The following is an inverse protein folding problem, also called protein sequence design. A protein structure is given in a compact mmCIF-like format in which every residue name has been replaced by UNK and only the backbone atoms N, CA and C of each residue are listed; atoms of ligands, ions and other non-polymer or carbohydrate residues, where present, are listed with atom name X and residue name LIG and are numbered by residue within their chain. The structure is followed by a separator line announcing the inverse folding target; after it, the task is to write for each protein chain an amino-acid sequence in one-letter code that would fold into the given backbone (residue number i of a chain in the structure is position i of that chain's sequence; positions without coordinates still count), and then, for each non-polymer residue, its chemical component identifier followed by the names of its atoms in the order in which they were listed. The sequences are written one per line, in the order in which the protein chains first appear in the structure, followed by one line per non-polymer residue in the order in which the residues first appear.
data_IF_801667393474
#
_entry.id   IF_801667393474
#
_cell.length_a   1.000
_cell.length_b   1.000
_cell.length_c   1.000
_cell.angle_alpha   90.00
_cell.angle_beta   90.00
_cell.angle_gamma   90.00
#
_symmetry.space_group_name_H-M   'P 1'
#
loop_
_entity.id
_entity.type
_entity.pdbx_description
1 polymer ?
#
# COMPACT_ATOMS: atom_id res chain seq x y z
N UNK A 1 -2.72 -19.11 5.37
CA UNK A 1 -2.31 -19.71 4.13
C UNK A 1 -0.43 -18.56 4.30
N UNK A 2 0.60 -19.45 4.24
CA UNK A 2 1.73 -18.20 4.34
C UNK A 2 2.07 -17.67 3.04
N UNK A 3 2.67 -16.26 3.30
CA UNK A 3 2.66 -15.34 2.43
C UNK A 3 4.33 -15.58 2.22
N UNK A 4 4.60 -16.19 0.81
CA UNK A 4 5.77 -16.68 0.09
C UNK A 4 6.76 -14.82 -0.50
N UNK A 5 8.20 -15.10 -1.12
CA UNK A 5 8.64 -13.63 -1.31
C UNK A 5 8.37 -12.69 -0.60
N UNK A 6 8.61 -12.87 0.63
CA UNK A 6 8.63 -11.74 1.97
C UNK A 6 9.93 -11.68 2.48
N UNK A 7 10.02 -10.21 3.38
CA UNK A 7 11.28 -10.32 4.36
C UNK A 7 10.85 -11.08 5.67
N UNK A 8 11.70 -11.43 6.21
CA UNK A 8 11.36 -12.16 7.79
C UNK A 8 10.79 -10.97 8.37
N UNK A 9 10.38 -11.34 9.67
CA UNK A 9 9.28 -10.79 10.20
C UNK A 9 9.88 -9.40 10.81
N UNK A 10 11.26 -9.80 11.41
CA UNK A 10 12.47 -8.83 12.09
C UNK A 10 12.73 -7.67 11.19
N UNK A 11 12.57 -8.24 10.02
CA UNK A 11 13.84 -7.10 8.90
C UNK A 11 12.65 -6.18 8.31
N UNK A 12 13.34 -5.15 7.98
CA UNK A 12 12.75 -3.85 7.23
C UNK A 12 12.85 -3.22 6.03
N UNK A 13 14.23 -4.17 5.91
CA UNK A 13 14.68 -3.68 4.55
C UNK A 13 15.60 -5.22 4.38
N UNK A 14 15.63 -5.12 2.95
CA UNK A 14 16.53 -6.82 2.53
C UNK A 14 16.13 -7.18 0.91
N UNK A 15 16.60 -7.84 0.27
CA UNK A 15 16.64 -8.22 -0.59
C UNK A 15 15.23 -9.49 -1.14
N UNK A 16 14.71 -9.40 -1.63
CA UNK A 16 13.23 -10.89 -2.26
C UNK A 16 13.49 -10.72 -3.79
N UNK A 17 13.68 -12.30 -4.36
CA UNK A 17 14.09 -12.18 -5.71
C UNK A 17 14.20 -11.18 -6.46
N UNK A 18 15.74 -10.31 -5.71
CA UNK A 18 16.12 -9.66 -6.70
C UNK A 18 15.69 -7.79 -6.73
N UNK A 19 14.46 -7.89 -6.04
CA UNK A 19 13.75 -6.59 -5.88
C UNK A 19 13.93 -6.47 -3.82
N UNK A 20 15.34 -5.06 -4.04
CA UNK A 20 15.44 -4.16 -2.94
C UNK A 20 14.23 -4.05 -1.95
N UNK A 21 13.70 -4.54 -1.31
CA UNK A 21 12.33 -3.74 -0.24
C UNK A 21 13.18 -3.24 0.49
N UNK A 22 12.32 -1.84 1.04
CA UNK A 22 12.65 -1.44 2.22
C UNK A 22 11.31 -0.66 2.68
N UNK A 23 10.70 -0.72 3.77
CA UNK A 23 10.16 -0.13 4.72
C UNK A 23 10.32 1.55 5.33
N UNK A 24 9.91 2.17 4.92
CA UNK A 24 10.34 3.78 5.38
C UNK A 24 9.78 4.20 7.36
N UNK A 25 10.27 4.99 7.19
CA UNK A 25 9.90 5.49 9.09
C UNK A 25 8.82 5.37 9.37
N UNK A 26 7.70 5.45 8.43
CA UNK A 26 6.19 6.00 8.93
C UNK A 26 5.69 5.01 8.98
N UNK A 27 6.00 4.06 7.90
CA UNK A 27 5.30 2.37 7.49
C UNK A 27 5.69 1.54 8.74
N UNK A 28 6.94 1.54 8.86
CA UNK A 28 7.49 0.93 10.32
C UNK A 28 6.32 1.44 11.82
N UNK A 29 6.21 2.68 11.37
CA UNK A 29 5.73 3.30 12.88
C UNK A 29 4.09 2.89 13.23
N UNK A 30 3.76 2.78 11.98
CA UNK A 30 2.00 3.04 12.00
C UNK A 30 1.85 1.51 11.76
N UNK A 31 2.63 0.65 11.28
CA UNK A 31 2.50 -1.00 10.68
C UNK A 31 1.33 -1.74 12.18
N UNK A 32 1.53 -1.34 13.23
CA UNK A 32 0.63 -1.75 14.51
C UNK A 32 -0.38 -1.19 14.28
N UNK A 33 -0.69 0.42 14.36
CA UNK A 33 -1.83 1.05 14.53
C UNK A 33 -2.65 0.37 13.40
N UNK A 34 -2.40 0.11 12.05
CA UNK A 34 -3.24 -0.38 10.95
C UNK A 34 -3.65 -1.66 10.91
N UNK A 35 -2.76 -2.84 11.77
CA UNK A 35 -3.35 -3.64 11.78
C UNK A 35 -4.30 -4.06 12.80
N UNK A 36 -4.16 -2.64 13.69
CA UNK A 36 -5.81 -3.09 14.90
C UNK A 36 -7.10 -2.56 13.98
N UNK A 37 -6.64 -0.87 13.08
CA UNK A 37 -7.61 -1.37 12.28
C UNK A 37 -8.39 -1.54 11.37
N UNK A 38 -7.59 -3.20 11.11
CA UNK A 38 -8.28 -3.71 10.54
C UNK A 38 -8.62 -5.32 11.18
N UNK A 39 -8.11 -5.45 12.57
CA UNK A 39 -8.27 -6.29 13.31
C UNK A 39 -7.55 -7.78 12.88
N UNK A 40 -5.98 -7.66 12.33
CA UNK A 40 -5.28 -8.49 11.99
C UNK A 40 -4.22 -8.32 12.69
N UNK A 41 -3.42 -9.74 12.82
CA UNK A 41 -1.95 -9.35 13.17
C UNK A 41 -1.27 -8.76 11.96
N UNK A 42 0.07 -8.04 13.08
CA UNK A 42 1.01 -7.03 12.81
C UNK A 42 1.81 -7.96 11.75
N UNK A 43 1.96 -9.27 12.00
CA UNK A 43 3.47 -9.67 11.06
C UNK A 43 2.61 -9.93 9.93
N UNK A 44 1.45 -10.51 10.17
CA UNK A 44 0.76 -11.15 8.81
C UNK A 44 0.60 -10.32 7.88
N UNK A 45 0.22 -8.85 8.56
CA UNK A 45 -0.37 -7.42 7.77
C UNK A 45 1.23 -7.36 6.95
N UNK A 46 1.90 -7.29 8.04
CA UNK A 46 3.70 -7.06 7.21
C UNK A 46 4.09 -7.55 5.86
N UNK A 47 3.68 -8.95 6.23
CA UNK A 47 3.96 -10.39 5.50
C UNK A 47 2.65 -10.14 3.88
N UNK A 48 1.92 -10.00 3.80
CA UNK A 48 0.93 -9.43 2.95
C UNK A 48 1.05 -8.23 2.26
N UNK A 49 1.56 -6.74 2.94
CA UNK A 49 2.04 -6.03 1.76
C UNK A 49 3.51 -6.05 1.25
N UNK A 50 4.36 -6.92 1.94
CA UNK A 50 5.66 -7.04 1.58
C UNK A 50 5.39 -8.10 0.26
N UNK A 51 4.70 -9.18 0.11
CA UNK A 51 4.09 -10.14 -0.97
C UNK A 51 3.14 -9.08 -2.21
N UNK A 52 2.49 -8.41 -1.90
CA UNK A 52 2.32 -7.39 -2.69
C UNK A 52 3.18 -6.07 -3.46
N UNK A 53 4.41 -6.00 -2.72
CA UNK A 53 4.68 -5.29 -3.21
C UNK A 53 5.90 -5.95 -3.45
N UNK A 54 6.26 -6.99 -4.04
CA UNK A 54 6.86 -8.36 -4.38
C UNK A 54 6.43 -8.28 -6.01
N UNK A 55 4.78 -8.86 -5.98
CA UNK A 55 4.77 -9.09 -6.78
C UNK A 55 4.80 -8.21 -8.07
N UNK A 56 4.01 -6.51 -7.45
CA UNK A 56 4.09 -4.90 -8.21
C UNK A 56 5.23 -4.91 -8.74
N UNK A 57 6.18 -5.03 -8.01
CA UNK A 57 7.88 -4.74 -8.67
C UNK A 57 8.19 -5.61 -9.92
N UNK A 58 7.85 -6.56 -9.15
CA UNK A 58 8.96 -7.96 -10.43
C UNK A 58 7.79 -7.73 -11.61
N UNK A 59 6.16 -7.11 -11.54
CA UNK A 59 5.97 -6.88 -12.51
C UNK A 59 6.10 -5.87 -13.84
N UNK A 60 6.31 -4.76 -12.97
CA UNK A 60 7.12 -3.82 -13.39
C UNK A 60 8.79 -3.52 -13.78
N UNK A 61 8.98 -4.64 -13.63
CA UNK A 61 10.96 -4.71 -13.67
C UNK A 61 11.17 -3.68 -12.96
N UNK A 62 10.93 -3.20 -11.43
CA UNK A 62 11.28 -2.57 -10.78
C UNK A 62 12.38 -3.14 -9.85
N UNK A 63 13.77 -2.95 -9.50
CA UNK A 63 14.85 -3.72 -8.67
C UNK A 63 14.35 -2.58 -7.49
N UNK A 64 13.87 -1.43 -6.74
CA UNK A 64 13.53 -0.82 -5.65
C UNK A 64 12.38 -0.82 -5.61
N UNK A 65 12.07 -1.35 -4.28
CA UNK A 65 10.26 -1.10 -3.57
C UNK A 65 10.50 -0.46 -2.07
N UNK A 66 10.17 1.09 -1.69
CA UNK A 66 10.02 1.92 -0.66
C UNK A 66 8.65 1.49 0.08
N UNK A 67 7.92 1.01 0.57
CA UNK A 67 7.15 0.75 1.53
C UNK A 67 6.47 2.11 2.64
N UNK A 68 5.70 2.98 2.00
CA UNK A 68 5.40 4.16 2.71
C UNK A 68 4.52 3.93 3.11
N UNK A 69 3.45 2.71 3.22
CA UNK A 69 2.58 3.06 4.15
C UNK A 69 1.45 0.90 4.07
N UNK A 70 1.47 0.60 4.99
CA UNK A 70 0.80 -0.60 4.59
C UNK A 70 -0.39 -0.35 4.26
N UNK A 71 -0.94 -1.55 4.44
CA UNK A 71 -3.04 -1.18 4.57
C UNK A 71 -3.61 -0.37 5.14
N UNK A 72 -3.82 0.73 4.87
CA UNK A 72 -4.79 1.53 5.15
C UNK A 72 -6.03 2.71 4.58
N UNK A 73 -6.87 3.54 4.99
CA UNK A 73 -7.90 3.95 4.22
C UNK A 73 -7.59 5.15 4.88
N UNK A 74 -6.57 5.92 4.50
CA UNK A 74 -6.16 7.44 4.04
C UNK A 74 -5.49 8.16 3.07
N UNK A 75 -5.82 8.55 2.81
CA UNK A 75 -4.61 9.38 1.82
C UNK A 75 -4.56 10.94 2.94
N UNK A 76 -2.45 11.38 2.40
CA UNK A 76 -2.35 12.41 3.16
C UNK A 76 -2.39 14.17 1.71
N UNK A 77 -3.37 14.70 1.79
CA UNK A 77 -2.92 15.70 0.78
C UNK A 77 -1.43 16.43 1.27
N UNK A 78 -0.74 16.34 -0.07
CA UNK A 78 0.84 16.83 0.41
C UNK A 78 1.10 18.05 0.65
N UNK A 79 -0.28 19.25 0.05
CA UNK A 79 -0.11 20.33 0.47
C UNK A 79 -0.50 21.06 1.37
N UNK A 80 -1.63 20.27 1.91
CA UNK A 80 -2.10 20.84 3.37
C UNK A 80 -1.80 19.70 4.84
N UNK A 81 -1.14 19.02 4.44
CA UNK A 81 -0.98 17.97 5.46
C UNK A 81 -2.40 17.04 5.88
N UNK A 82 -3.40 17.65 5.28
CA UNK A 82 -4.90 17.13 6.17
C UNK A 82 -5.07 15.70 5.39
N UNK A 83 -5.30 14.60 6.42
CA UNK A 83 -5.54 12.95 6.03
C UNK A 83 -7.26 13.24 5.34
N UNK A 84 -7.48 12.78 4.50
CA UNK A 84 -8.93 12.12 3.66
C UNK A 84 -8.99 10.55 3.51
N UNK A 85 -10.43 10.13 4.12
CA UNK A 85 -10.55 9.00 4.24
C UNK A 85 -10.40 8.70 2.74
N UNK A 86 -9.78 6.95 2.32
CA UNK A 86 -9.68 6.80 0.93
C UNK A 86 -10.20 4.75 1.01
N UNK A 87 -10.07 4.78 -0.03
CA UNK A 87 -10.01 3.31 -0.16
C UNK A 87 -9.23 2.53 0.38
N UNK A 88 -8.77 1.00 1.13
CA UNK A 88 -8.14 0.44 1.64
C UNK A 88 -6.67 0.00 0.34
N UNK A 89 -5.57 1.01 0.39
CA UNK A 89 -4.52 0.74 -0.16
C UNK A 89 -2.99 0.21 0.65
N UNK A 90 -1.91 -0.29 0.03
CA UNK A 90 -0.94 -0.02 0.09
C UNK A 90 0.03 1.24 -0.85
N UNK A 91 0.37 2.11 0.22
CA UNK A 91 1.23 2.83 -0.86
C UNK A 91 2.85 2.54 -1.22
N UNK A 92 3.82 2.61 -2.46
CA UNK A 92 4.41 2.18 -3.18
C UNK A 92 5.36 3.32 -3.48
N UNK A 93 6.74 3.34 -3.06
CA UNK A 93 7.48 4.68 -4.03
C UNK A 93 8.58 2.95 -4.89
N UNK A 94 8.82 2.82 -6.44
CA UNK A 94 9.34 2.39 -6.98
C UNK A 94 9.98 2.64 -7.91
N UNK A 95 10.97 2.27 -7.94
CA UNK A 95 12.76 2.87 -8.78
C UNK A 95 13.22 1.62 -9.46
N UNK A 96 13.59 1.65 -10.52
CA UNK A 96 14.23 3.17 -10.67
C UNK A 96 12.64 3.80 -11.76
N UNK A 97 12.73 5.32 -11.74
CA UNK A 97 11.64 5.72 -12.43
C UNK A 97 11.19 6.78 -11.24
N UNK A 98 11.48 6.39 -9.71
CA UNK A 98 10.39 7.54 -8.66
C UNK A 98 9.04 7.20 -9.01
N UNK A 99 8.39 6.27 -9.13
CA UNK A 99 7.05 6.06 -9.66
C UNK A 99 6.06 5.84 -8.32
N UNK A 100 5.32 6.79 -7.32
CA UNK A 100 4.42 6.57 -6.47
C UNK A 100 3.05 5.65 -6.99
N UNK A 101 2.94 4.74 -6.22
CA UNK A 101 1.59 3.66 -6.63
C UNK A 101 0.92 3.54 -5.05
N UNK A 102 -0.27 3.27 -5.50
CA UNK A 102 -0.96 2.72 -4.50
C UNK A 102 -1.99 1.50 -4.70
N UNK A 103 -1.43 0.37 -4.24
CA UNK A 103 -2.08 -0.98 -4.19
C UNK A 103 -3.21 -0.90 -4.09
N UNK A 104 -4.71 -1.02 -4.36
CA UNK A 104 -5.40 -0.80 -3.67
C UNK A 104 -6.15 -2.61 -3.29
N UNK A 105 -6.38 -2.59 -2.36
CA UNK A 105 -6.23 -4.09 -1.72
C UNK A 105 -7.97 -3.97 -0.74
N UNK A 106 -8.30 -4.62 -1.05
CA UNK A 106 -10.07 -5.32 -0.40
C UNK A 106 -9.50 -6.75 1.00
N UNK A 107 -9.76 -5.83 2.11
CA UNK A 107 -9.64 -7.47 3.14
C UNK A 107 -11.40 -7.37 3.30
N UNK A 108 -11.94 -9.11 2.96
CA UNK A 108 -13.28 -9.41 3.57
C UNK A 108 -13.64 -9.06 4.83
N UNK A 109 -14.78 -8.66 4.88
CA UNK A 109 -15.19 -8.37 6.98
C UNK A 109 -14.68 -9.34 7.14
N UNK A 110 -14.13 -8.91 9.03
CA UNK A 110 -14.00 -10.39 9.71
C UNK A 110 -12.84 -11.71 9.22
N UNK A 111 -12.13 -11.12 7.84
CA UNK A 111 -11.51 -12.09 7.00
C UNK A 111 -10.07 -11.86 7.33
N UNK A 112 -9.43 -13.10 7.82
CA UNK A 112 -7.44 -13.54 7.77
C UNK A 112 -7.13 -12.45 6.43
N UNK A 113 -5.90 -11.64 7.13
CA UNK A 113 -5.02 -10.77 5.96
C UNK A 113 -4.59 -11.93 4.96
N UNK A 114 -4.61 -12.81 5.11
CA UNK A 114 -4.73 -14.25 3.50
C UNK A 114 -5.46 -14.06 2.89
N UNK A 115 -6.57 -13.65 3.22
CA UNK A 115 -7.81 -13.49 2.31
C UNK A 115 -8.10 -12.16 1.42
N UNK A 116 -6.69 -11.29 1.68
CA UNK A 116 -6.50 -9.96 1.03
C UNK A 116 -6.58 -10.07 -0.61
N UNK A 117 -7.07 -9.55 -1.09
CA UNK A 117 -7.48 -9.10 -2.58
C UNK A 117 -6.43 -7.96 -3.19
N UNK A 118 -5.62 -8.35 -3.82
CA UNK A 118 -5.40 -6.92 -4.77
C UNK A 118 -6.80 -6.54 -5.83
N UNK A 119 -7.32 -5.35 -5.81
CA UNK A 119 -7.73 -5.13 -6.78
C UNK A 119 -7.86 -3.86 -8.09
N UNK A 120 -6.68 -3.56 -8.09
CA UNK A 120 -6.05 -2.32 -8.95
C UNK A 120 -5.21 -1.95 -8.67
N UNK A 121 -5.06 -0.50 -9.12
CA UNK A 121 -3.69 0.17 -8.86
C UNK A 121 -4.29 1.60 -9.33
N UNK A 122 -3.73 2.57 -8.38
CA UNK A 122 -3.26 4.07 -8.94
C UNK A 122 -1.79 4.37 -8.70
N UNK A 123 -1.50 5.46 -9.95
CA UNK A 123 0.13 5.81 -10.09
C UNK A 123 -0.37 7.43 -10.56
N UNK A 124 1.02 7.57 -9.35
CA UNK A 124 1.18 8.98 -9.50
C UNK A 124 2.91 9.10 -9.98
N UNK A 125 2.75 9.36 -11.07
CA UNK A 125 4.22 9.51 -11.95
C UNK A 125 4.30 11.19 -11.62
N UNK A 126 6.03 11.16 -10.76
CA UNK A 126 6.51 12.49 -11.06
C UNK A 126 6.77 13.46 -12.43
N UNK A 127 6.81 14.18 -12.55
CA UNK A 127 7.41 15.39 -13.49
C UNK A 127 7.28 15.03 -14.77
N UNK A 128 6.33 13.56 -15.58
CA UNK A 128 6.03 12.79 -17.03
C UNK A 128 5.14 13.24 -17.71
N UNK A 129 5.29 14.43 -18.90
CA UNK A 129 3.86 14.34 -19.73
C UNK A 129 2.74 13.31 -19.86
N UNK A 130 4.20 11.95 -20.18
CA UNK A 130 3.61 10.79 -20.97
C UNK A 130 3.31 9.73 -19.28
N UNK A 131 2.29 9.48 -19.27
CA UNK A 131 1.64 8.18 -18.34
C UNK A 131 2.74 6.88 -19.04
N UNK A 132 3.31 6.26 -18.52
CA UNK A 132 3.73 5.06 -18.67
C UNK A 132 2.82 3.63 -18.88
N UNK A 133 2.67 3.21 -20.02
CA UNK A 133 1.22 2.57 -20.76
C UNK A 133 1.21 0.90 -19.60
N UNK A 134 3.00 0.81 -18.73
CA UNK A 134 2.49 -0.53 -18.32
C UNK A 134 1.64 -0.28 -16.81
N UNK A 135 1.30 0.62 -16.50
CA UNK A 135 0.62 1.19 -15.09
C UNK A 135 -0.70 1.20 -15.09
N UNK A 136 -1.42 0.57 -14.82
CA UNK A 136 -3.11 0.61 -14.33
C UNK A 136 -3.16 1.90 -14.15
N UNK A 137 -3.67 2.57 -14.26
CA UNK A 137 -4.26 4.14 -14.55
C UNK A 137 -5.69 3.79 -13.84
N UNK A 138 -5.83 3.21 -12.84
CA UNK A 138 -7.06 2.83 -11.84
C UNK A 138 -7.99 4.00 -11.87
N UNK A 139 -8.86 4.13 -12.33
CA UNK A 139 -10.20 4.99 -11.63
C UNK A 139 -10.43 4.71 -10.62
N UNK A 140 -10.67 5.23 -9.40
CA UNK A 140 -11.12 5.37 -8.28
C UNK A 140 -11.81 6.06 -7.91
N UNK A 141 -13.21 6.69 -8.18
CA UNK A 141 -13.36 7.68 -7.79
C UNK A 141 -13.14 8.37 -6.19
N UNK A 142 -12.22 9.32 -6.24
CA UNK A 142 -11.95 9.70 -4.62
C UNK A 142 -13.66 9.72 -3.82
N UNK A 143 -13.59 8.45 -2.72
CA UNK A 143 -14.90 8.76 -1.63
C UNK A 143 -15.41 10.03 -1.61
N UNK A 144 -16.49 10.30 -2.33
CA UNK A 144 -16.69 11.99 -2.68
C UNK A 144 -16.61 12.04 -0.57
N UNK A 145 -16.34 13.53 -0.24
CA UNK A 145 -16.94 13.86 0.86
C UNK A 145 -18.23 13.85 1.57
N UNK A 146 -18.97 13.08 0.58
CA UNK A 146 -20.28 12.46 0.67
C UNK A 146 -20.51 11.35 1.72
N UNK A 147 -19.12 10.90 1.23
CA UNK A 147 -19.69 9.19 2.18
C UNK A 147 -18.77 8.73 3.37
N UNK A 148 -17.82 10.03 3.77
CA UNK A 148 -17.74 10.04 5.46
C UNK A 148 -18.75 9.71 6.16
N UNK A 149 -19.33 8.31 7.29
CA UNK A 149 -20.28 8.70 8.38
C UNK A 149 -20.33 9.91 9.07
N UNK A 150 -21.17 10.64 9.17
CA UNK A 150 -21.36 11.54 9.91
C UNK A 150 -20.53 11.58 11.46
N UNK A 151 -20.01 12.34 12.19
CA UNK A 151 -19.54 12.02 13.19
C UNK A 151 -20.76 11.60 14.15
N UNK A 152 -20.77 10.96 15.03
CA UNK A 152 -21.73 10.28 16.08
C UNK A 152 -21.10 11.50 17.30
N UNK A 153 -21.93 13.03 17.27
CA UNK A 153 -21.78 13.64 18.75
C UNK A 153 -22.51 13.03 19.71
N UNK A 154 -21.73 12.61 21.05
CA UNK A 154 -22.11 11.99 22.45
C UNK A 154 -22.12 13.58 22.44
#
# INVERSE_FOLDING_TARGET
MTFINVLPADLHEGTVDGVAIKWNHNAKARLATNAIDYEVDATAMKAATGNFTHKRSKRLGKATAIIIGSFHKFTTVTRSGKKKAAHSHITLSLNPGGVKVHLNVTLPDGGAVENAQWRGESVVLRRRAIADPSLSVGEYAELSDRDTPSPVLN
#
